data_IF_410025515008
#
_entry.id   IF_410025515008
#
_cell.length_a   1.000
_cell.length_b   1.000
_cell.length_c   1.000
_cell.angle_alpha   90.00
_cell.angle_beta   90.00
_cell.angle_gamma   90.00
#
_symmetry.space_group_name_H-M   'P 1'
#
loop_
_entity.id
_entity.type
_entity.pdbx_description
1 polymer ?
#
# COMPACT_ATOMS: atom_id res chain seq x y z
N UNK A 1 -19.56 -8.96 -41.13
CA UNK A 1 -19.90 -7.28 -40.76
C UNK A 1 -18.46 -7.08 -40.23
N UNK A 2 -17.70 -5.86 -40.40
CA UNK A 2 -16.84 -5.53 -39.92
C UNK A 2 -16.69 -4.54 -38.58
N UNK A 3 -16.44 -4.63 -37.46
CA UNK A 3 -17.05 -3.84 -36.54
C UNK A 3 -16.57 -1.97 -36.90
N UNK A 4 -17.17 -1.02 -36.41
CA UNK A 4 -16.90 0.09 -36.43
C UNK A 4 -16.04 0.75 -35.84
N UNK A 5 -15.36 1.65 -36.20
CA UNK A 5 -14.16 2.68 -35.34
C UNK A 5 -15.11 2.65 -33.48
N UNK A 6 -16.53 3.06 -33.60
CA UNK A 6 -16.83 3.52 -32.36
C UNK A 6 -17.25 2.32 -31.54
N UNK A 7 -17.74 1.25 -32.45
CA UNK A 7 -18.19 -0.13 -31.50
C UNK A 7 -17.18 -0.34 -30.86
N UNK A 8 -15.89 -0.10 -31.48
CA UNK A 8 -14.42 -0.96 -30.71
C UNK A 8 -14.76 -0.01 -29.75
N UNK A 9 -14.46 1.62 -30.14
CA UNK A 9 -14.25 2.70 -28.74
C UNK A 9 -14.88 2.05 -27.58
N UNK A 10 -16.54 2.24 -27.84
CA UNK A 10 -17.25 1.81 -27.15
C UNK A 10 -17.08 0.39 -25.86
N UNK A 11 -16.59 -0.71 -26.78
CA UNK A 11 -15.84 -2.16 -26.35
C UNK A 11 -14.97 -1.72 -24.99
N UNK A 12 -13.99 -1.16 -25.61
CA UNK A 12 -12.73 -0.54 -24.47
C UNK A 12 -13.36 -0.28 -23.68
N UNK A 13 -13.91 1.02 -23.66
CA UNK A 13 -14.23 1.61 -22.74
C UNK A 13 -15.27 1.19 -21.69
N UNK A 14 -16.26 -0.31 -21.09
CA UNK A 14 -16.60 -1.21 -21.51
C UNK A 14 -15.87 -1.96 -20.47
N UNK A 15 -15.17 -2.19 -20.61
CA UNK A 15 -14.06 -3.29 -20.53
C UNK A 15 -13.19 -2.30 -19.13
N UNK A 16 -13.11 -1.40 -19.60
CA UNK A 16 -12.35 -0.18 -18.93
C UNK A 16 -13.06 0.27 -17.25
N UNK A 17 -14.13 0.17 -17.38
CA UNK A 17 -15.32 0.46 -16.14
C UNK A 17 -15.36 -0.54 -15.42
N UNK A 18 -15.39 -1.67 -16.34
CA UNK A 18 -15.44 -3.07 -15.32
C UNK A 18 -14.22 -3.25 -14.87
N UNK A 19 -13.40 -3.06 -15.38
CA UNK A 19 -11.72 -3.08 -14.51
C UNK A 19 -11.46 -2.09 -13.13
N UNK A 20 -12.30 -0.62 -13.14
CA UNK A 20 -12.00 0.27 -12.59
C UNK A 20 -13.11 -0.41 -11.29
N UNK A 21 -14.22 -0.86 -11.53
CA UNK A 21 -15.42 -1.39 -10.55
C UNK A 21 -14.64 -2.41 -9.83
N UNK A 22 -13.19 -3.33 -10.32
CA UNK A 22 -12.99 -4.16 -9.63
C UNK A 22 -11.87 -3.85 -8.53
N UNK A 23 -11.22 -2.72 -9.43
CA UNK A 23 -10.46 -1.83 -8.56
C UNK A 23 -10.64 -1.37 -7.09
N UNK A 24 -12.09 -0.78 -7.37
CA UNK A 24 -13.10 -0.27 -6.29
C UNK A 24 -13.24 -1.03 -5.81
N UNK A 25 -13.60 -2.69 -5.69
CA UNK A 25 -14.04 -3.37 -5.03
C UNK A 25 -13.08 -3.66 -4.05
N UNK A 26 -11.39 -4.23 -4.51
CA UNK A 26 -10.08 -4.51 -4.15
C UNK A 26 -9.92 -3.32 -2.88
N UNK A 27 -9.67 -2.38 -3.26
CA UNK A 27 -10.11 -0.97 -2.13
C UNK A 27 -10.65 -0.91 -1.00
N UNK A 28 -12.20 -1.06 -1.46
CA UNK A 28 -13.04 -1.14 -0.53
C UNK A 28 -13.15 -2.52 0.61
N UNK A 29 -12.56 -3.53 0.12
CA UNK A 29 -12.38 -4.72 1.01
C UNK A 29 -10.92 -4.73 1.53
N UNK A 30 -9.81 -3.86 0.98
CA UNK A 30 -8.79 -3.49 1.84
C UNK A 30 -8.88 -2.63 3.26
N UNK A 31 -10.00 -1.34 2.57
CA UNK A 31 -9.91 -0.54 3.93
C UNK A 31 -10.48 -1.29 5.22
N UNK A 32 -11.58 -1.91 4.91
CA UNK A 32 -12.08 -2.97 5.99
C UNK A 32 -10.77 -3.78 6.57
N UNK A 33 -10.25 -4.54 5.80
CA UNK A 33 -9.47 -5.36 6.54
C UNK A 33 -8.21 -4.25 7.73
N UNK A 34 -8.25 -2.90 6.57
CA UNK A 34 -7.12 -2.54 7.76
C UNK A 34 -7.63 -1.81 8.54
N UNK A 35 -8.79 -1.49 8.62
CA UNK A 35 -10.02 -0.99 9.87
C UNK A 35 -9.79 -1.83 11.12
N UNK A 36 -10.15 -3.23 10.62
CA UNK A 36 -10.16 -4.65 11.97
C UNK A 36 -9.08 -4.40 12.15
N UNK A 37 -8.09 -4.87 11.51
CA UNK A 37 -6.56 -4.55 12.34
C UNK A 37 -6.46 -3.81 13.18
N UNK A 38 -6.14 -2.54 12.60
CA UNK A 38 -6.26 -1.33 13.34
C UNK A 38 -6.63 -1.16 14.85
N UNK A 39 -8.13 -2.06 14.90
CA UNK A 39 -9.05 -1.64 15.96
C UNK A 39 -8.41 -2.83 17.04
N UNK A 40 -8.06 -4.16 16.35
CA UNK A 40 -7.42 -5.02 17.03
C UNK A 40 -6.41 -4.64 18.06
N UNK A 41 -5.46 -3.72 17.10
CA UNK A 41 -4.11 -3.22 17.57
C UNK A 41 -4.47 -2.38 18.58
N UNK A 42 -5.68 -1.80 18.96
CA UNK A 42 -6.16 -0.75 19.47
C UNK A 42 -6.74 -1.50 21.17
N UNK A 43 -6.93 -2.80 20.85
CA UNK A 43 -6.96 -3.83 22.30
C UNK A 43 -6.14 -4.42 22.72
N UNK A 44 -5.19 -4.30 22.11
CA UNK A 44 -3.66 -4.63 22.44
C UNK A 44 -3.52 -6.50 21.78
N UNK A 45 -4.25 -6.41 20.29
CA UNK A 45 -3.75 -7.92 19.97
C UNK A 45 -2.21 -7.49 19.40
N UNK A 46 -1.06 -8.64 19.46
CA UNK A 46 0.57 -8.68 19.15
C UNK A 46 0.12 -8.29 17.64
N UNK A 47 1.08 -7.14 17.65
CA UNK A 47 1.61 -6.77 16.25
C UNK A 47 2.51 -7.32 15.36
N UNK A 48 2.77 -8.87 15.66
CA UNK A 48 3.50 -9.87 14.54
C UNK A 48 2.12 -10.55 13.88
N UNK A 49 1.17 -10.93 14.55
CA UNK A 49 0.05 -11.55 14.49
C UNK A 49 -1.01 -10.49 13.66
N UNK A 50 -0.87 -9.34 13.88
CA UNK A 50 -1.80 -8.72 12.77
C UNK A 50 -0.84 -7.98 11.40
N UNK A 51 0.34 -7.90 11.61
CA UNK A 51 1.09 -7.71 9.92
C UNK A 51 1.20 -9.48 9.63
N UNK A 52 1.09 -10.25 10.45
CA UNK A 52 0.81 -11.72 9.48
C UNK A 52 -0.40 -11.63 8.90
N UNK A 53 -1.77 -11.13 9.29
CA UNK A 53 -2.96 -11.30 8.74
C UNK A 53 -3.05 -10.47 7.33
N UNK A 54 -2.22 -8.93 8.08
CA UNK A 54 -2.36 -7.85 6.52
C UNK A 54 -1.97 -8.63 5.63
N UNK A 55 -0.50 -9.28 5.67
CA UNK A 55 0.36 -9.99 4.37
C UNK A 55 -0.72 -10.84 4.11
N UNK A 56 -1.55 -12.00 3.98
CA UNK A 56 -2.70 -12.29 3.73
C UNK A 56 -3.57 -12.01 3.22
N UNK A 57 -4.45 -10.88 3.32
CA UNK A 57 -5.72 -10.13 3.39
C UNK A 57 -5.70 -9.20 2.77
N UNK A 58 -4.51 -8.29 2.38
CA UNK A 58 -4.30 -7.11 2.01
C UNK A 58 -3.50 -7.46 0.31
N UNK A 59 -3.49 -6.55 -0.41
CA UNK A 59 -2.48 -6.64 -1.61
C UNK A 59 -0.97 -6.41 -1.19
N UNK A 60 -0.58 -7.50 -2.12
CA UNK A 60 1.46 -6.72 -1.90
C UNK A 60 2.07 -5.20 -1.71
N UNK A 61 1.05 -4.99 -2.39
CA UNK A 61 1.68 -3.32 -2.30
C UNK A 61 1.37 -2.51 -1.21
N UNK A 62 0.57 -2.96 -0.92
CA UNK A 62 0.04 -2.41 0.46
C UNK A 62 0.44 -2.62 1.61
N UNK A 63 0.85 -3.85 1.84
CA UNK A 63 1.24 -5.05 2.77
C UNK A 63 2.69 -4.42 3.19
N UNK A 64 3.75 -4.31 1.58
CA UNK A 64 5.04 -3.71 1.50
C UNK A 64 5.24 -1.94 2.14
N UNK A 65 3.97 -1.22 1.49
CA UNK A 65 4.68 -0.30 1.63
C UNK A 65 3.74 -0.03 3.33
N UNK A 66 3.23 -0.95 4.61
CA UNK A 66 2.99 -0.37 5.43
C UNK A 66 3.84 -1.24 6.12
N UNK A 67 4.92 -2.57 5.46
CA UNK A 67 6.57 -2.65 6.18
C UNK A 67 7.57 -1.42 6.62
N UNK A 68 7.59 -0.91 4.90
CA UNK A 68 8.52 0.73 5.29
C UNK A 68 8.38 1.36 5.92
N UNK A 69 6.76 1.45 6.47
CA UNK A 69 6.57 2.84 7.60
C UNK A 69 6.81 2.18 9.30
N UNK A 70 6.75 0.83 9.21
CA UNK A 70 7.06 0.70 10.77
C UNK A 70 8.15 0.02 11.08
N UNK A 71 9.18 -0.87 10.12
CA UNK A 71 10.11 -1.04 10.06
C UNK A 71 11.37 0.66 9.72
N UNK A 72 12.08 0.84 10.35
CA UNK A 72 13.20 2.00 10.47
C UNK A 72 14.18 2.05 9.80
N UNK A 73 14.65 0.12 9.52
CA UNK A 73 15.60 0.09 8.67
C UNK A 73 15.54 -0.63 7.31
N UNK A 74 13.93 -0.91 6.92
CA UNK A 74 13.23 -0.23 6.06
C UNK A 74 12.83 1.15 5.42
N UNK A 75 12.86 1.82 6.20
CA UNK A 75 12.78 3.62 6.15
C UNK A 75 13.16 4.19 5.80
N UNK A 76 14.80 3.71 5.49
CA UNK A 76 16.46 3.99 4.38
C UNK A 76 15.84 4.80 3.10
N UNK A 77 14.73 5.79 3.05
CA UNK A 77 14.61 7.01 1.83
C UNK A 77 14.37 8.38 2.09
N UNK A 78 14.35 8.41 3.57
CA UNK A 78 14.23 9.91 4.09
C UNK A 78 14.83 10.74 4.92
N UNK A 79 15.92 9.94 5.05
CA UNK A 79 17.46 10.67 5.48
C UNK A 79 17.97 11.63 4.99
N UNK A 80 17.30 12.80 5.00
CA UNK A 80 17.94 14.42 4.42
C UNK A 80 19.17 14.28 5.17
N UNK A 81 20.01 14.24 4.63
CA UNK A 81 21.92 14.49 5.13
C UNK A 81 21.75 16.07 5.15
N UNK A 82 21.93 16.54 6.29
CA UNK A 82 22.19 17.75 6.74
C UNK A 82 22.38 17.78 7.87
N UNK A 83 23.37 18.26 9.00
CA UNK A 83 24.44 18.69 8.88
C UNK A 83 25.04 18.71 10.07
N UNK A 84 26.37 18.20 9.98
CA UNK A 84 27.91 18.53 10.10
C UNK A 84 28.24 17.97 11.62
N UNK A 85 28.60 16.75 11.98
CA UNK A 85 28.76 16.89 13.17
C UNK A 85 30.62 17.64 13.43
N UNK A 86 30.60 18.44 14.07
CA UNK A 86 32.14 19.10 14.92
C UNK A 86 33.19 18.26 15.30
N UNK A 87 33.86 17.85 14.96
CA UNK A 87 34.81 17.26 16.07
C UNK A 87 36.16 18.74 15.87
N UNK A 88 36.86 18.96 16.65
CA UNK A 88 37.99 19.78 16.62
C UNK A 88 39.10 18.61 16.78
N UNK A 89 40.10 18.11 15.93
CA UNK A 89 41.31 17.68 16.45
C UNK A 89 42.20 17.99 17.13
N UNK A 90 43.07 16.79 17.27
CA UNK A 90 44.19 17.42 18.57
C UNK A 90 45.20 18.16 18.01
N UNK A 91 46.38 18.68 18.63
CA UNK A 91 47.56 18.67 18.54
C UNK A 91 48.26 18.53 20.22
#
# INVERSE_FOLDING_TARGET
MTMTRTERLLSALEVEITNVSKLEHVLARTRVVLREHATRLRLGEDPEMVMTGLRLHVPSETSLSLLERVDPVLSIGFVDTSDDGGYPGGA
#
